data_IF_384297876194
#
_entry.id   IF_384297876194
#
_cell.length_a   1.000
_cell.length_b   1.000
_cell.length_c   1.000
_cell.angle_alpha   90.00
_cell.angle_beta   90.00
_cell.angle_gamma   90.00
#
_symmetry.space_group_name_H-M   'P 1'
#
loop_
_entity.id
_entity.type
_entity.pdbx_description
1 polymer ?
#
# COMPACT_ATOMS: atom_id res chain seq x y z
N UNK A 1 27.08 -7.61 -3.78
CA UNK A 1 26.89 -6.43 -2.75
C UNK A 1 25.84 -6.28 -2.45
N UNK A 2 24.74 -6.43 -3.19
CA UNK A 2 23.43 -6.18 -3.18
C UNK A 2 22.41 -7.39 -2.42
N UNK A 3 22.91 -8.21 -2.55
CA UNK A 3 22.34 -9.43 -1.73
C UNK A 3 23.14 -10.01 0.02
N UNK A 4 23.42 -8.75 0.21
CA UNK A 4 24.62 -9.17 1.95
C UNK A 4 23.31 -8.80 3.13
N UNK A 5 23.71 -9.50 3.83
CA UNK A 5 22.59 -9.45 5.14
C UNK A 5 22.79 -8.30 5.66
N UNK A 6 23.39 -7.33 5.77
CA UNK A 6 23.69 -5.98 5.92
C UNK A 6 22.46 -5.05 5.31
N UNK A 7 21.64 -5.40 4.33
CA UNK A 7 20.69 -4.83 3.59
C UNK A 7 19.50 -5.30 4.33
N UNK A 8 19.60 -6.99 4.60
CA UNK A 8 18.48 -7.37 5.00
C UNK A 8 17.86 -6.93 6.49
N UNK A 9 18.77 -7.03 7.00
CA UNK A 9 19.19 -6.98 9.23
C UNK A 9 18.28 -5.75 8.95
N UNK A 10 17.50 -6.23 10.68
CA UNK A 10 16.26 -5.78 10.92
C UNK A 10 16.40 -4.14 11.45
N UNK A 11 17.31 -4.06 12.13
CA UNK A 11 17.77 -2.14 12.23
C UNK A 11 17.79 -1.98 10.93
N UNK A 12 18.05 -2.76 9.74
CA UNK A 12 18.27 -1.08 8.22
C UNK A 12 16.73 -1.43 8.00
N UNK A 13 16.03 -2.18 8.47
CA UNK A 13 14.83 -1.60 8.35
C UNK A 13 13.93 -0.98 8.37
N UNK A 14 13.13 -0.03 7.93
CA UNK A 14 11.80 0.91 8.33
C UNK A 14 12.75 2.37 8.37
N UNK A 15 14.01 2.47 8.40
CA UNK A 15 15.07 3.63 8.71
C UNK A 15 14.16 4.89 8.18
N UNK A 16 13.84 4.95 7.04
CA UNK A 16 13.27 5.69 6.32
C UNK A 16 12.11 6.39 5.66
N UNK A 17 11.65 6.97 5.73
CA UNK A 17 10.30 7.04 5.12
C UNK A 17 10.31 6.55 3.48
N UNK A 18 9.63 6.13 2.74
CA UNK A 18 9.75 6.15 1.16
C UNK A 18 9.17 7.59 0.14
N UNK A 19 9.96 7.81 -0.20
CA UNK A 19 9.90 8.91 -1.15
C UNK A 19 8.65 8.66 -2.04
N UNK A 20 8.57 9.43 -3.15
CA UNK A 20 7.15 9.71 -3.60
C UNK A 20 7.58 8.56 -4.52
N UNK A 21 8.64 8.70 -5.23
CA UNK A 21 9.48 7.78 -6.08
C UNK A 21 8.93 6.30 -5.77
N UNK A 22 10.01 6.00 -4.46
CA UNK A 22 10.15 4.69 -3.86
C UNK A 22 8.66 4.16 -3.43
N UNK A 23 7.84 5.37 -3.26
CA UNK A 23 6.21 4.64 -2.91
C UNK A 23 5.29 4.12 -4.27
N UNK A 24 5.46 4.99 -5.00
CA UNK A 24 5.10 4.88 -6.66
C UNK A 24 5.48 3.73 -7.54
N UNK A 25 7.17 3.54 -7.46
CA UNK A 25 6.99 2.37 -7.95
C UNK A 25 6.84 0.97 -7.10
N UNK A 26 6.88 1.07 -5.54
CA UNK A 26 6.15 -0.27 -4.80
C UNK A 26 4.86 -0.84 -5.32
N UNK A 27 3.86 0.58 -5.36
CA UNK A 27 2.42 1.05 -5.68
C UNK A 27 2.21 0.51 -6.49
N UNK A 28 2.79 0.39 -7.98
CA UNK A 28 2.42 0.12 -9.46
C UNK A 28 2.82 -1.21 -9.48
N UNK A 29 4.19 -1.74 -9.18
CA UNK A 29 4.73 -3.29 -9.30
C UNK A 29 3.89 -4.16 -8.16
N UNK A 30 3.14 -4.06 -7.56
CA UNK A 30 2.19 -5.00 -6.41
C UNK A 30 0.82 -4.59 -7.35
N UNK A 31 0.36 -3.28 -7.84
CA UNK A 31 -1.03 -3.63 -8.89
C UNK A 31 0.09 -4.21 -10.20
N UNK A 32 0.35 -4.73 -10.37
CA UNK A 32 1.11 -4.88 -12.01
C UNK A 32 0.50 -3.66 -13.12
N UNK A 33 0.36 -2.37 -12.76
CA UNK A 33 -0.51 -1.50 -13.98
C UNK A 33 0.23 -1.23 -15.03
N UNK A 34 1.90 -1.69 -15.06
CA UNK A 34 2.88 -1.63 -16.00
C UNK A 34 3.87 -2.59 -16.09
N UNK A 35 3.22 -3.81 -17.15
CA UNK A 35 4.14 -4.52 -17.50
C UNK A 35 5.51 -4.28 -18.55
N UNK A 36 5.41 -3.27 -19.39
CA UNK A 36 6.04 -2.63 -20.22
C UNK A 36 5.81 -1.06 -19.68
N UNK A 37 7.07 -0.13 -20.83
CA UNK A 37 6.84 0.60 -20.66
C UNK A 37 5.31 1.43 -21.77
N UNK A 38 4.53 2.33 -21.42
CA UNK A 38 3.50 2.33 -22.39
C UNK A 38 3.38 4.44 -21.86
N UNK A 39 2.22 4.88 -23.04
CA UNK A 39 2.00 5.99 -22.76
C UNK A 39 1.34 6.76 -21.50
N UNK A 40 0.63 5.59 -21.49
CA UNK A 40 -0.26 6.19 -20.40
C UNK A 40 0.73 6.18 -18.49
N UNK A 41 1.78 5.73 -18.55
CA UNK A 41 2.42 6.16 -17.32
C UNK A 41 2.97 7.47 -17.61
N UNK A 42 2.67 8.25 -18.10
CA UNK A 42 3.08 9.78 -18.21
C UNK A 42 1.83 10.42 -17.31
N UNK A 43 1.20 10.30 -17.43
CA UNK A 43 -0.12 10.97 -16.70
C UNK A 43 0.38 10.35 -15.23
N UNK A 44 0.84 9.18 -14.85
CA UNK A 44 1.55 8.64 -13.34
C UNK A 44 2.47 9.55 -12.88
N UNK A 45 3.25 10.07 -13.75
CA UNK A 45 4.41 10.85 -13.53
C UNK A 45 4.22 11.85 -12.88
N UNK A 46 3.11 12.60 -12.62
CA UNK A 46 2.51 13.95 -12.37
C UNK A 46 2.22 13.75 -10.78
N UNK A 47 1.88 12.38 -10.22
CA UNK A 47 1.47 12.50 -8.74
C UNK A 47 2.81 12.19 -8.24
N UNK A 48 4.27 12.12 -8.58
CA UNK A 48 5.17 12.66 -8.03
C UNK A 48 5.18 13.86 -7.57
N UNK A 49 4.96 14.61 -8.62
CA UNK A 49 5.07 15.87 -8.18
C UNK A 49 3.98 16.88 -7.32
N UNK A 50 2.57 16.15 -7.50
CA UNK A 50 2.13 16.39 -6.30
C UNK A 50 2.34 15.82 -5.08
N UNK A 51 3.48 14.62 -4.66
CA UNK A 51 3.75 14.55 -3.54
C UNK A 51 5.29 15.37 -3.34
N UNK A 52 5.10 16.44 -3.93
CA UNK A 52 6.19 17.39 -3.99
C UNK A 52 8.19 16.76 -4.33
N UNK A 53 7.77 15.49 -5.42
CA UNK A 53 8.83 15.27 -6.05
C UNK A 53 8.83 15.02 -7.75
N UNK A 54 9.14 16.31 -7.87
CA UNK A 54 9.24 16.35 -10.23
C UNK A 54 10.52 15.20 -9.96
N UNK A 55 9.84 14.13 -10.88
CA UNK A 55 11.18 12.93 -11.67
C UNK A 55 12.32 13.66 -12.84
N UNK A 56 13.23 13.48 -12.46
CA UNK A 56 14.18 14.19 -13.39
C UNK A 56 14.32 15.92 -13.35
N UNK A 57 13.65 16.45 -12.28
CA UNK A 57 13.94 17.91 -12.04
C UNK A 57 14.15 18.62 -11.07
N UNK A 58 15.38 17.99 -10.27
CA UNK A 58 15.79 18.59 -9.32
C UNK A 58 15.29 20.07 -8.73
N UNK A 59 14.87 20.55 -7.47
CA UNK A 59 14.93 21.76 -7.54
C UNK A 59 16.15 22.73 -7.38
N UNK A 60 17.55 21.97 -6.95
CA UNK A 60 18.21 23.20 -7.11
C UNK A 60 19.16 21.99 -7.04
N UNK A 61 20.85 22.36 -7.57
CA UNK A 61 22.14 22.04 -7.80
C UNK A 61 22.12 20.69 -6.64
N UNK A 62 21.61 20.88 -5.84
CA UNK A 62 21.80 20.03 -4.33
C UNK A 62 21.19 19.05 -4.37
N UNK A 63 20.28 18.48 -5.48
CA UNK A 63 19.09 17.75 -5.50
C UNK A 63 17.94 17.81 -4.83
N UNK A 64 17.35 16.98 -4.94
CA UNK A 64 16.08 16.48 -3.96
C UNK A 64 16.34 16.83 -2.47
N UNK A 65 15.15 17.33 -1.79
CA UNK A 65 15.48 17.39 -0.38
C UNK A 65 15.27 15.95 0.16
N UNK A 66 16.36 15.55 1.21
CA UNK A 66 16.54 14.57 1.79
C UNK A 66 15.98 14.46 3.84
N UNK A 67 15.34 13.39 4.14
CA UNK A 67 15.00 13.55 5.67
C UNK A 67 13.42 13.27 5.41
N UNK A 68 12.51 14.26 6.41
CA UNK A 68 11.32 14.63 6.70
C UNK A 68 10.92 16.08 6.01
N UNK A 69 11.53 16.68 5.54
CA UNK A 69 11.22 18.08 5.36
C UNK A 69 10.64 18.14 3.74
N UNK A 70 10.70 16.78 3.56
CA UNK A 70 10.21 16.91 2.00
C UNK A 70 8.36 16.63 1.78
N UNK A 71 8.04 15.85 3.63
CA UNK A 71 6.81 15.84 3.63
C UNK A 71 5.84 16.81 3.83
N UNK A 72 5.04 17.29 3.90
CA UNK A 72 3.89 18.17 4.57
C UNK A 72 2.66 17.26 4.32
N UNK A 73 1.30 18.00 4.86
CA UNK A 73 0.24 17.90 5.36
C UNK A 73 -0.48 17.46 3.74
N UNK A 74 -0.04 18.31 2.84
CA UNK A 74 -0.65 18.16 1.21
C UNK A 74 -0.21 16.59 0.72
N UNK A 75 1.37 16.54 0.75
CA UNK A 75 2.26 15.51 0.23
C UNK A 75 1.96 14.02 1.07
N UNK A 76 1.21 13.92 2.22
CA UNK A 76 0.72 13.54 2.91
C UNK A 76 -0.39 12.46 2.15
N UNK A 77 -1.41 13.52 1.90
CA UNK A 77 -2.99 13.02 1.66
C UNK A 77 -2.57 12.59 0.28
N UNK A 78 -1.53 13.03 -0.46
CA UNK A 78 -1.44 12.73 -2.03
C UNK A 78 -1.12 11.32 -2.13
N UNK A 79 -0.19 10.54 -1.34
CA UNK A 79 0.46 8.98 -1.06
C UNK A 79 -0.67 8.42 -0.44
N UNK A 80 -1.33 9.03 0.36
CA UNK A 80 -2.30 8.32 0.91
C UNK A 80 -3.67 7.84 -0.22
N UNK A 81 -4.14 8.78 -1.06
CA UNK A 81 -5.06 8.61 -2.43
C UNK A 81 -4.13 7.98 -3.63
N UNK A 82 -3.11 7.84 -3.70
CA UNK A 82 -2.66 7.43 -4.60
C UNK A 82 -2.29 5.75 -4.31
N UNK A 83 -1.98 5.34 -2.85
CA UNK A 83 -2.03 3.83 -2.93
C UNK A 83 -3.39 3.32 -2.47
N UNK A 84 -4.72 4.46 -1.94
CA UNK A 84 -5.63 3.76 -1.71
C UNK A 84 -6.52 3.60 -2.81
N UNK A 85 -6.19 4.51 -4.20
CA UNK A 85 -6.90 4.28 -5.57
C UNK A 85 -6.43 3.31 -6.48
N UNK A 86 -5.12 2.74 -6.22
CA UNK A 86 -4.46 1.61 -6.81
C UNK A 86 -4.83 0.26 -6.65
N UNK A 87 -4.40 0.18 -5.05
CA UNK A 87 -5.18 -0.83 -4.06
C UNK A 87 -6.46 -1.16 -4.44
N UNK A 88 -7.27 -0.31 -4.53
CA UNK A 88 -8.56 -0.98 -4.51
C UNK A 88 -8.88 -0.90 -6.03
N UNK A 89 -8.26 -1.10 -6.40
CA UNK A 89 -8.71 -1.01 -8.06
C UNK A 89 -8.86 -2.48 -8.58
N UNK A 90 -10.55 -3.03 -8.59
CA UNK A 90 -10.50 -5.16 -8.83
C UNK A 90 -9.98 -4.88 -10.70
N UNK A 91 -9.86 -3.99 -11.45
CA UNK A 91 -9.74 -4.24 -12.79
C UNK A 91 -8.18 -4.53 -12.59
N UNK A 92 -7.06 -4.36 -11.70
CA UNK A 92 -5.51 -4.45 -11.39
C UNK A 92 -5.44 -5.55 -11.41
N UNK A 93 -4.71 -6.12 -12.76
CA UNK A 93 -4.10 -7.95 -12.49
C UNK A 93 -3.36 -8.12 -10.85
N UNK A 94 -2.09 -7.22 -10.35
CA UNK A 94 -1.93 -7.53 -9.15
C UNK A 94 -2.74 -7.55 -8.10
N UNK A 95 -4.00 -6.60 -8.11
CA UNK A 95 -4.84 -6.25 -6.99
C UNK A 95 -5.99 -7.88 -7.38
N UNK A 96 -6.39 -8.08 -8.29
CA UNK A 96 -6.92 -9.20 -8.59
C UNK A 96 -6.05 -10.75 -8.14
N UNK A 97 -5.08 -10.40 -8.02
CA UNK A 97 -3.87 -11.82 -7.55
C UNK A 97 -4.22 -11.90 -6.28
N UNK A 98 -3.62 -10.80 -5.17
CA UNK A 98 -3.79 -10.64 -4.25
C UNK A 98 -5.21 -10.96 -3.21
N UNK A 99 -6.00 -10.02 -3.91
CA UNK A 99 -7.22 -10.56 -3.74
C UNK A 99 -7.60 -12.21 -3.73
N UNK A 100 -7.43 -12.92 -4.60
CA UNK A 100 -7.41 -14.36 -5.04
C UNK A 100 -6.62 -15.25 -3.71
N UNK A 101 -5.26 -14.17 -3.87
CA UNK A 101 -4.06 -15.26 -2.69
C UNK A 101 -5.57 -15.41 -1.11
N UNK A 102 -5.83 -14.00 -0.89
CA UNK A 102 -6.47 -14.00 0.24
C UNK A 102 -7.44 -14.90 0.72
N UNK A 103 -8.67 -14.81 -0.31
CA UNK A 103 -9.76 -15.60 -0.53
C UNK A 103 -9.24 -17.29 -0.60
N UNK A 104 -8.60 -17.83 -1.11
CA UNK A 104 -7.65 -19.09 -0.98
C UNK A 104 -7.33 -19.60 0.38
N UNK A 105 -6.62 -18.53 0.73
CA UNK A 105 -5.92 -18.83 2.26
C UNK A 105 -7.09 -19.22 2.88
N UNK A 106 -8.28 -18.58 3.29
CA UNK A 106 -9.28 -17.94 4.04
C UNK A 106 -10.45 -19.45 4.17
N UNK A 107 -10.58 -20.18 2.73
CA UNK A 107 -11.22 -21.01 1.85
C UNK A 107 -12.65 -21.04 2.48
N UNK A 108 -13.34 -22.42 2.40
CA UNK A 108 -14.62 -21.88 2.37
C UNK A 108 -15.61 -21.53 3.89
N UNK A 109 -14.84 -21.60 4.88
CA UNK A 109 -14.99 -21.54 6.09
C UNK A 109 -15.64 -19.69 6.05
N UNK A 110 -15.69 -18.84 4.88
CA UNK A 110 -16.00 -17.59 5.15
C UNK A 110 -14.80 -16.97 6.01
N UNK A 111 -14.79 -15.34 5.31
CA UNK A 111 -13.76 -14.39 5.38
C UNK A 111 -13.97 -14.34 7.26
N UNK A 112 -12.54 -14.49 8.17
CA UNK A 112 -12.47 -13.82 9.74
C UNK A 112 -11.55 -12.62 9.33
N UNK A 113 -12.00 -11.74 9.92
CA UNK A 113 -11.70 -10.05 10.02
C UNK A 113 -9.76 -10.31 10.25
N UNK A 114 -9.42 -11.10 10.94
CA UNK A 114 -8.22 -11.42 11.40
C UNK A 114 -7.14 -11.75 10.39
N UNK A 115 -7.80 -12.73 9.95
CA UNK A 115 -6.81 -13.72 8.88
C UNK A 115 -6.70 -12.44 7.73
N UNK A 116 -8.06 -11.84 7.12
CA UNK A 116 -7.88 -10.95 6.20
C UNK A 116 -6.84 -10.22 6.44
N UNK A 117 -6.85 -9.05 7.45
CA UNK A 117 -5.95 -8.43 7.86
C UNK A 117 -4.20 -8.81 7.62
N UNK A 118 -4.16 -10.20 8.44
CA UNK A 118 -2.86 -10.35 8.67
C UNK A 118 -2.21 -11.35 7.04
N UNK A 119 -3.05 -12.00 6.34
CA UNK A 119 -2.85 -12.57 4.90
C UNK A 119 -2.74 -10.75 4.00
N UNK A 120 -3.24 -9.54 4.16
CA UNK A 120 -3.05 -8.37 3.45
C UNK A 120 -1.71 -8.11 3.94
N UNK A 121 -1.30 -7.86 5.02
CA UNK A 121 -0.12 -7.64 5.83
C UNK A 121 1.22 -7.68 4.86
N UNK A 122 0.98 -9.53 4.71
CA UNK A 122 1.51 -10.21 4.36
C UNK A 122 2.06 -10.06 3.07
N UNK A 123 0.93 -9.79 2.36
CA UNK A 123 1.07 -9.32 0.65
C UNK A 123 1.70 -8.25 0.18
N UNK A 124 1.51 -7.39 1.57
CA UNK A 124 2.53 -5.99 1.41
C UNK A 124 3.83 -6.10 1.91
N UNK A 125 4.44 -7.33 2.41
CA UNK A 125 5.78 -7.51 3.20
C UNK A 125 5.54 -6.77 4.25
N UNK A 126 4.93 -6.60 5.52
CA UNK A 126 4.60 -5.65 6.70
C UNK A 126 4.32 -6.26 7.68
N UNK A 127 6.04 -6.83 8.08
CA UNK A 127 6.12 -7.95 9.64
C UNK A 127 5.45 -7.24 10.55
N UNK A 128 5.81 -5.57 10.77
CA UNK A 128 5.62 -5.19 11.59
C UNK A 128 4.43 -3.48 11.78
N UNK A 129 2.92 -4.07 12.53
CA UNK A 129 2.41 -2.69 12.98
C UNK A 129 2.22 -2.58 14.38
N UNK A 130 1.81 -1.44 14.68
CA UNK A 130 1.48 -1.40 16.47
C UNK A 130 0.14 -2.37 16.47
N UNK A 131 -0.04 -2.56 17.55
CA UNK A 131 -1.39 -3.04 18.46
C UNK A 131 -2.27 -2.31 18.11
N UNK A 132 -2.18 -1.00 18.42
CA UNK A 132 -3.32 -0.16 17.82
C UNK A 132 -3.96 0.07 16.36
N UNK A 133 -2.67 0.12 15.46
CA UNK A 133 -3.20 -0.05 13.98
C UNK A 133 -3.98 -1.30 13.94
N UNK A 134 -3.44 -2.66 14.14
CA UNK A 134 -3.48 -4.14 13.99
C UNK A 134 -5.05 -3.81 14.59
N UNK A 135 -5.88 -3.33 15.26
CA UNK A 135 -6.96 -3.90 16.18
C UNK A 135 -8.38 -2.48 15.17
N UNK A 136 -7.51 -1.37 15.01
CA UNK A 136 -8.22 -0.35 14.06
C UNK A 136 -8.29 -1.60 12.57
N UNK A 137 -7.54 -1.80 12.28
CA UNK A 137 -7.81 -2.41 10.73
C UNK A 137 -8.81 -3.69 10.67
N UNK A 138 -8.27 -4.48 12.18
CA UNK A 138 -9.58 -5.70 12.70
C UNK A 138 -10.75 -5.42 12.54
N UNK A 139 -11.16 -4.12 13.37
CA UNK A 139 -12.17 -3.38 13.16
C UNK A 139 -12.61 -2.78 12.20
N UNK A 140 -12.08 -2.22 11.77
CA UNK A 140 -12.96 -1.78 9.99
C UNK A 140 -13.22 -3.05 9.74
N UNK A 141 -12.35 -3.91 9.15
CA UNK A 141 -12.70 -5.12 8.72
C UNK A 141 -14.16 -6.09 8.60
N UNK A 142 -13.72 -5.80 10.32
CA UNK A 142 -15.36 -6.53 10.75
C UNK A 142 -16.28 -5.52 10.22
N UNK A 143 -16.30 -4.90 10.30
CA UNK A 143 -17.43 -3.84 10.04
C UNK A 143 -18.05 -4.19 8.46
N UNK A 144 -16.93 -4.03 7.64
CA UNK A 144 -16.95 -4.31 5.84
C UNK A 144 -17.29 -5.68 5.97
N UNK A 145 -17.15 -6.65 6.62
CA UNK A 145 -17.35 -7.98 6.22
C UNK A 145 -19.35 -8.29 6.69
N UNK A 146 -19.25 -7.78 8.16
CA UNK A 146 -20.86 -7.89 8.53
C UNK A 146 -21.85 -6.41 7.33
N UNK A 147 -21.17 -6.25 6.59
CA UNK A 147 -22.28 -5.72 5.61
C UNK A 147 -22.84 -6.31 4.83
N UNK A 148 -23.38 -6.99 4.84
CA UNK A 148 -24.45 -7.74 3.91
C UNK A 148 -25.35 -6.64 3.09
N UNK A 149 -24.50 -6.74 1.71
CA UNK A 149 -25.43 -5.92 0.72
C UNK A 149 -26.22 -6.84 -0.27
N UNK A 150 -27.34 -7.46 -0.29
CA UNK A 150 -28.05 -7.85 -0.94
C UNK A 150 -27.87 -8.29 -2.06
N UNK A 151 -27.47 -9.26 -2.74
CA UNK A 151 -28.07 -9.92 -4.45
C UNK A 151 -27.11 -9.67 -5.69
N UNK A 152 -25.69 -9.36 -5.27
CA UNK A 152 -24.33 -9.70 -6.08
C UNK A 152 -24.06 -11.39 -5.65
N UNK A 153 -23.26 -12.10 -6.87
CA UNK A 153 -22.99 -13.21 -6.76
C UNK A 153 -22.00 -13.51 -5.55
N UNK A 154 -22.00 -14.46 -4.92
CA UNK A 154 -21.05 -14.22 -3.21
C UNK A 154 -19.75 -13.83 -3.16
N UNK A 155 -18.97 -14.28 -4.18
CA UNK A 155 -17.92 -14.45 -4.90
C UNK A 155 -17.32 -12.53 -4.97
N UNK A 156 -18.27 -12.02 -6.04
CA UNK A 156 -17.83 -10.29 -6.47
C UNK A 156 -17.76 -9.86 -5.01
N UNK A 157 -19.59 -9.83 -3.84
CA UNK A 157 -19.42 -9.04 -3.38
C UNK A 157 -17.82 -9.19 -1.70
N UNK A 158 -17.44 -10.58 -2.02
CA UNK A 158 -16.16 -10.52 -0.97
C UNK A 158 -15.13 -9.92 -1.84
N UNK A 159 -14.69 -10.12 -3.18
CA UNK A 159 -13.69 -9.23 -3.45
C UNK A 159 -13.88 -8.00 -3.67
N UNK A 160 -14.64 -7.28 -3.76
CA UNK A 160 -15.28 -5.95 -2.80
C UNK A 160 -15.03 -5.43 -1.60
N UNK A 161 -15.08 -6.12 -0.79
CA UNK A 161 -14.95 -5.90 0.66
C UNK A 161 -13.25 -6.08 0.94
N UNK A 162 -12.73 -7.17 0.54
CA UNK A 162 -11.61 -7.38 0.38
C UNK A 162 -10.72 -6.06 -0.34
N UNK A 163 -11.19 -5.51 -1.53
CA UNK A 163 -10.49 -4.46 -1.74
C UNK A 163 -10.62 -3.06 -1.13
N UNK A 164 -11.95 -3.15 -0.20
CA UNK A 164 -11.62 -2.36 0.50
C UNK A 164 -10.78 -2.28 2.22
N UNK A 165 -10.49 -3.26 2.61
CA UNK A 165 -9.36 -3.58 3.12
C UNK A 165 -8.45 -3.04 3.02
N UNK A 166 -7.55 -3.81 1.34
CA UNK A 166 -6.61 -3.00 0.51
C UNK A 166 -6.59 -2.13 0.86
N UNK A 167 -7.70 -1.24 0.55
CA UNK A 167 -7.74 0.70 0.33
C UNK A 167 -6.96 1.30 1.57
N UNK A 168 -7.72 0.57 2.98
CA UNK A 168 -7.56 1.27 4.00
C UNK A 168 -6.03 0.95 4.90
N UNK A 169 -5.80 -0.30 4.43
CA UNK A 169 -4.25 -0.79 4.71
C UNK A 169 -3.00 -0.03 3.75
N UNK A 170 -3.23 -0.05 2.72
CA UNK A 170 -2.37 1.17 1.97
C UNK A 170 -2.38 2.60 2.17
N UNK A 171 -3.71 2.77 2.83
CA UNK A 171 -3.73 4.30 3.38
C UNK A 171 -2.57 4.45 4.67
N UNK A 172 -3.10 3.72 5.39
CA UNK A 172 -2.61 3.53 6.80
C UNK A 172 -1.21 3.37 6.60
N UNK A 173 -0.60 2.73 6.15
CA UNK A 173 0.74 2.04 6.38
C UNK A 173 1.51 3.16 5.65
N UNK A 174 1.26 4.55 4.70
CA UNK A 174 2.45 5.59 4.44
C UNK A 174 2.54 6.72 5.43
N UNK A 175 1.68 6.65 6.40
CA UNK A 175 1.59 7.27 7.10
C UNK A 175 3.07 7.15 8.30
N UNK A 176 3.27 6.12 8.14
CA UNK A 176 4.58 6.27 10.05
C UNK A 176 6.03 6.46 9.88
N UNK A 177 6.32 7.25 9.82
CA UNK A 177 7.96 7.83 10.26
C UNK A 177 8.70 6.80 10.53
N UNK A 178 9.89 6.61 10.47
CA UNK A 178 10.91 6.11 10.97
C UNK A 178 10.59 5.91 12.56
N UNK A 179 10.96 4.76 13.07
CA UNK A 179 11.27 4.67 14.44
C UNK A 179 12.11 5.50 15.91
N UNK A 180 10.66 6.22 16.43
CA UNK A 180 11.02 7.31 17.13
C UNK A 180 12.00 6.10 18.49
N UNK A 181 13.56 5.89 18.39
CA UNK A 181 13.99 4.89 19.68
C UNK A 181 15.11 5.38 19.57
N UNK A 182 15.99 6.39 19.73
CA UNK A 182 16.65 6.67 20.97
C UNK A 182 16.92 7.51 21.61
#
# INVERSE_FOLDING_TARGET
MFNSEFFKAEEARYQRVKSPAELMAGVLKLTEEFERPKNEMNPTHLQATYMGQWLLNPPSVEGWHWGTEWIDSGALVERVNFASERLGNLSSPGVQTIIDHILSNNGDSGLVAENVVEDALSEFCIDQVSERTRSALVAFTKTQLDQDGSSSSNGDSEREKVASVLKVIGATLNSKGPRQGI
#
